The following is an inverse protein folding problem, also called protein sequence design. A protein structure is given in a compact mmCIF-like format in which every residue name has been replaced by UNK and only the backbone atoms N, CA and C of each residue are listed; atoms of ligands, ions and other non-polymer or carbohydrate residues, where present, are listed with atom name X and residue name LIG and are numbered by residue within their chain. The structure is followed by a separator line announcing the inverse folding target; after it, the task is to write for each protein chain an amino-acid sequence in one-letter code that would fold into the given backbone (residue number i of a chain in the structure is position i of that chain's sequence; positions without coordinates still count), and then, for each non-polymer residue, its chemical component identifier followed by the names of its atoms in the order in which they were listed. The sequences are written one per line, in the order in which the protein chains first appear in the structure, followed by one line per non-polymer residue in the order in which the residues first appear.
data_IF_889997630292
#
_entry.id   IF_889997630292
#
_cell.length_a   1.000
_cell.length_b   1.000
_cell.length_c   1.000
_cell.angle_alpha   90.00
_cell.angle_beta   90.00
_cell.angle_gamma   90.00
#
_symmetry.space_group_name_H-M   'P 1'
#
loop_
_entity.id
_entity.type
_entity.pdbx_description
1 polymer ?
#
# COMPACT_ATOMS: atom_id res chain seq x y z
N UNK A 1 0.75 6.44 -6.76
CA UNK A 1 1.65 6.18 -8.45
C UNK A 1 2.71 7.21 -7.93
N UNK A 2 3.89 6.58 -8.16
CA UNK A 2 5.25 7.34 -7.94
C UNK A 2 5.45 8.82 -8.99
N UNK A 3 5.49 9.75 -8.38
CA UNK A 3 5.33 10.61 -9.39
C UNK A 3 4.19 11.47 -10.07
N UNK A 4 2.94 10.84 -9.72
CA UNK A 4 1.56 11.19 -10.34
C UNK A 4 0.48 11.54 -9.51
N UNK A 5 0.59 10.84 -8.26
CA UNK A 5 -0.40 11.06 -7.00
C UNK A 5 -0.25 12.48 -6.12
N UNK A 6 0.57 13.38 -6.41
CA UNK A 6 0.81 14.54 -5.58
C UNK A 6 -0.92 14.82 -5.22
N UNK A 7 -1.06 15.63 -4.49
CA UNK A 7 -2.42 16.41 -3.78
C UNK A 7 -3.50 17.05 -4.54
N UNK A 8 -2.74 17.54 -5.89
CA UNK A 8 -3.91 18.34 -6.88
C UNK A 8 -3.77 17.13 -7.65
N UNK A 9 -3.79 16.38 -8.00
CA UNK A 9 -3.47 14.76 -8.98
C UNK A 9 -5.36 14.38 -8.10
N UNK A 10 -4.70 14.03 -6.58
CA UNK A 10 -5.89 13.28 -6.37
C UNK A 10 -7.48 14.12 -5.84
N UNK A 11 -6.90 15.51 -5.70
CA UNK A 11 -8.15 15.92 -5.66
C UNK A 11 -9.19 16.31 -6.64
N UNK A 12 -8.23 16.01 -8.37
CA UNK A 12 -8.70 15.93 -9.40
C UNK A 12 -9.51 14.66 -9.34
N UNK A 13 -9.17 13.80 -9.40
CA UNK A 13 -9.57 12.01 -9.49
C UNK A 13 -11.00 12.00 -7.96
N UNK A 14 -11.02 12.46 -6.84
CA UNK A 14 -11.64 12.60 -6.06
C UNK A 14 -13.34 13.73 -6.77
N UNK A 15 -12.72 14.47 -7.51
CA UNK A 15 -13.66 15.69 -8.57
C UNK A 15 -14.85 14.59 -9.55
N UNK A 16 -13.70 13.87 -10.02
CA UNK A 16 -14.05 12.63 -11.06
C UNK A 16 -15.03 11.71 -10.62
N UNK A 17 -15.39 11.59 -9.30
CA UNK A 17 -15.76 10.72 -8.25
C UNK A 17 -15.12 9.46 -7.79
N UNK A 18 -13.42 9.67 -7.31
CA UNK A 18 -13.03 8.37 -6.75
C UNK A 18 -13.56 8.08 -5.77
N UNK A 19 -13.65 7.35 -4.85
CA UNK A 19 -14.55 7.31 -3.60
C UNK A 19 -13.42 7.18 -2.98
N UNK A 20 -12.00 6.24 -3.36
CA UNK A 20 -10.82 7.09 -2.01
C UNK A 20 -9.64 6.98 -2.67
N UNK A 21 -8.72 7.70 -2.49
CA UNK A 21 -7.17 8.02 -3.50
C UNK A 21 -6.15 7.36 -2.49
N UNK A 22 -4.70 7.56 -3.12
CA UNK A 22 -3.87 7.25 -2.39
C UNK A 22 -2.55 7.79 -2.65
N UNK A 23 -2.02 8.00 -1.79
CA UNK A 23 -0.96 8.76 -1.71
C UNK A 23 0.24 8.10 -2.49
N UNK A 24 1.34 8.94 -2.96
CA UNK A 24 2.68 7.78 -3.55
C UNK A 24 3.33 6.85 -2.60
N UNK A 25 3.79 5.92 -2.67
CA UNK A 25 3.73 5.15 -1.75
C UNK A 25 5.63 6.00 -1.23
N UNK A 26 5.50 5.27 0.12
CA UNK A 26 6.47 6.18 0.65
C UNK A 26 7.63 4.00 1.26
N UNK A 27 9.20 4.80 0.93
CA UNK A 27 9.60 4.14 1.65
C UNK A 27 9.68 3.86 3.31
N UNK A 28 9.57 2.94 4.03
CA UNK A 28 9.46 2.88 5.13
C UNK A 28 11.31 2.44 6.23
N UNK A 29 11.97 2.06 5.35
CA UNK A 29 13.72 2.35 5.79
C UNK A 29 13.22 3.79 5.60
N UNK A 30 13.76 4.88 4.71
CA UNK A 30 13.47 6.42 4.63
C UNK A 30 12.64 7.14 5.42
N UNK A 31 11.66 6.47 5.87
CA UNK A 31 10.84 7.16 6.84
C UNK A 31 11.23 7.19 8.21
N UNK A 32 11.43 5.95 8.48
CA UNK A 32 11.75 5.41 9.98
C UNK A 32 13.32 6.21 10.44
N UNK A 33 14.18 6.70 9.31
CA UNK A 33 15.11 7.89 9.22
C UNK A 33 14.77 9.04 9.00
N UNK A 34 13.80 9.55 9.06
CA UNK A 34 13.34 11.13 8.80
C UNK A 34 13.75 11.94 7.85
N UNK A 35 13.77 10.85 6.68
CA UNK A 35 14.06 11.85 5.33
C UNK A 35 13.04 12.52 5.10
N UNK A 36 13.15 14.27 5.13
CA UNK A 36 12.55 15.01 4.71
C UNK A 36 11.92 15.05 3.60
N UNK A 37 12.35 14.80 2.00
CA UNK A 37 11.50 14.36 1.09
C UNK A 37 10.67 12.83 1.15
N UNK A 38 11.09 12.02 2.19
CA UNK A 38 9.78 11.13 2.64
C UNK A 38 8.37 11.60 3.60
N UNK A 39 9.11 12.54 4.28
CA UNK A 39 8.09 13.12 5.13
C UNK A 39 6.78 13.92 4.42
N UNK A 40 7.62 14.44 3.70
CA UNK A 40 6.22 15.61 3.11
C UNK A 40 5.26 14.48 2.31
N UNK A 41 5.27 13.13 1.93
CA UNK A 41 4.91 12.67 1.34
C UNK A 41 3.47 11.95 1.86
N UNK A 42 3.75 12.35 3.51
CA UNK A 42 2.61 12.13 4.40
C UNK A 42 1.22 13.31 4.38
N UNK A 43 1.88 14.13 3.82
CA UNK A 43 0.97 15.61 3.87
C UNK A 43 -0.50 14.96 2.85
N UNK A 44 -1.96 14.87 3.64
CA UNK A 44 -2.98 14.97 3.39
C UNK A 44 -4.17 16.02 3.54
N UNK A 45 -4.88 16.40 2.49
CA UNK A 45 -5.91 17.05 3.14
C UNK A 45 -7.27 16.88 3.22
N UNK A 46 -8.20 17.54 3.76
CA UNK A 46 -9.61 16.71 4.10
C UNK A 46 -10.60 16.72 3.09
N UNK A 47 -10.63 17.46 2.30
CA UNK A 47 -11.29 17.58 0.95
C UNK A 47 -10.57 15.86 0.05
N UNK A 48 -9.63 15.45 0.19
CA UNK A 48 -8.65 14.05 -0.19
C UNK A 48 -9.41 12.98 0.09
N UNK A 49 -10.32 12.97 1.27
CA UNK A 49 -10.71 12.25 2.28
C UNK A 49 -11.86 11.04 1.48
N UNK A 50 -11.94 10.15 1.67
CA UNK A 50 -10.82 8.94 1.95
C UNK A 50 -9.87 8.86 1.42
N UNK A 51 -8.72 8.86 2.15
CA UNK A 51 -7.38 8.66 1.44
C UNK A 51 -6.78 7.74 2.75
N UNK A 52 -5.73 6.83 1.56
CA UNK A 52 -5.10 6.18 2.06
C UNK A 52 -3.25 6.58 2.02
N UNK A 53 -2.02 6.21 2.70
CA UNK A 53 -0.98 6.66 2.93
C UNK A 53 -0.46 5.54 2.72
N UNK A 54 -0.05 5.12 1.55
CA UNK A 54 1.20 3.74 0.75
C UNK A 54 2.28 3.68 1.33
N UNK A 55 3.04 2.45 2.16
CA UNK A 55 3.83 2.48 2.85
C UNK A 55 4.56 1.24 1.75
N UNK A 56 5.81 1.31 1.83
CA UNK A 56 6.72 -0.31 1.19
C UNK A 56 7.71 -0.51 1.85
N UNK A 57 8.51 -1.67 2.17
CA UNK A 57 9.42 -1.92 2.44
C UNK A 57 9.55 -3.63 2.12
N UNK A 58 10.61 -4.40 3.22
CA UNK A 58 11.07 -5.17 3.11
C UNK A 58 10.98 -6.36 4.06
N UNK A 59 11.63 -5.05 5.60
CA UNK A 59 11.55 -5.65 6.58
C UNK A 59 10.34 -4.95 7.74
N UNK A 60 10.04 -6.38 7.89
CA UNK A 60 8.53 -6.43 9.36
C UNK A 60 9.21 -4.93 10.56
N UNK A 61 9.88 -5.17 10.90
CA UNK A 61 9.71 -4.01 12.00
C UNK A 61 10.21 -2.92 11.37
N UNK A 62 11.09 -2.15 10.48
CA UNK A 62 10.96 -1.12 9.40
C UNK A 62 9.16 -0.81 9.24
N UNK A 63 8.67 -1.73 8.15
CA UNK A 63 7.31 -1.33 8.07
C UNK A 63 6.50 -1.00 9.47
N UNK A 64 6.07 -1.77 10.70
CA UNK A 64 5.66 -1.62 11.65
C UNK A 64 5.96 0.15 12.10
N UNK A 65 7.78 0.07 12.07
CA UNK A 65 7.59 1.79 13.06
C UNK A 65 6.94 2.96 11.57
N UNK A 66 7.31 2.47 10.53
CA UNK A 66 6.72 3.29 9.22
C UNK A 66 5.19 3.62 9.72
N UNK A 67 4.60 2.25 9.96
CA UNK A 67 3.08 2.12 10.02
C UNK A 67 2.66 3.17 11.28
N UNK A 68 3.66 3.35 12.17
CA UNK A 68 3.34 4.14 13.45
C UNK A 68 3.48 5.44 13.10
N UNK A 69 4.36 5.88 12.40
CA UNK A 69 4.76 7.40 12.20
C UNK A 69 3.43 7.76 11.08
N UNK A 70 3.31 7.31 9.93
CA UNK A 70 2.16 7.17 9.19
C UNK A 70 0.58 7.47 10.27
N UNK A 71 0.47 6.94 11.00
CA UNK A 71 -0.86 6.94 11.77
C UNK A 71 -0.82 8.25 12.25
N UNK A 72 0.33 8.87 12.67
CA UNK A 72 -0.08 10.61 13.02
C UNK A 72 -0.24 11.20 12.38
N UNK A 73 -0.59 10.79 11.14
CA UNK A 73 -0.42 12.17 9.95
C UNK A 73 -2.48 11.79 9.48
N UNK A 74 -2.94 10.69 10.79
CA UNK A 74 -4.18 10.54 10.75
C UNK A 74 -4.84 9.84 9.21
N UNK A 75 -4.49 9.56 8.64
CA UNK A 75 -4.94 8.61 6.86
C UNK A 75 -6.78 7.94 7.50
N UNK A 76 -7.20 8.16 6.57
CA UNK A 76 -8.49 6.74 6.56
C UNK A 76 -7.81 5.16 6.73
N UNK A 77 -7.05 4.91 5.82
CA UNK A 77 -6.16 4.08 5.85
C UNK A 77 -4.82 4.16 5.47
N UNK A 78 -4.20 2.84 5.89
CA UNK A 78 -2.51 2.46 5.37
C UNK A 78 -2.68 1.08 4.57
N UNK A 79 -1.49 1.67 3.52
CA UNK A 79 -1.93 0.91 2.35
C UNK A 79 -0.56 0.34 2.07
N UNK A 80 -0.25 -1.07 2.22
CA UNK A 80 1.49 -1.64 1.79
C UNK A 80 1.44 -1.99 0.65
N UNK A 81 2.17 -1.52 -0.59
CA UNK A 81 2.79 -2.14 -1.65
C UNK A 81 3.35 -3.36 -1.59
N UNK A 82 2.87 -4.52 -2.03
CA UNK A 82 3.14 -5.51 -2.84
C UNK A 82 3.08 -5.88 -4.29
N UNK A 83 3.08 -4.56 -5.06
CA UNK A 83 2.99 -4.91 -6.60
C UNK A 83 3.80 -3.99 -7.11
N UNK A 84 4.67 -2.78 -6.51
CA UNK A 84 5.28 -2.53 -7.63
C UNK A 84 6.52 -3.09 -8.24
N UNK A 85 6.31 -3.37 -9.55
CA UNK A 85 8.01 -4.26 -10.59
C UNK A 85 8.86 -3.57 -10.83
N UNK A 86 9.27 -1.94 -10.35
CA UNK A 86 10.45 -1.20 -10.42
C UNK A 86 11.26 -2.37 -9.81
N UNK A 87 12.70 -2.54 -11.07
CA UNK A 87 13.80 -2.75 -10.41
C UNK A 87 14.39 -2.50 -9.34
N UNK A 88 14.74 -1.12 -8.74
CA UNK A 88 15.12 -0.52 -7.69
C UNK A 88 13.96 -0.97 -6.46
N UNK A 89 13.07 -1.41 -6.63
CA UNK A 89 12.30 -1.63 -5.55
C UNK A 89 11.91 -3.17 -5.52
N UNK A 90 11.17 -4.08 -6.17
CA UNK A 90 11.17 -5.69 -6.47
C UNK A 90 12.30 -6.25 -6.62
N UNK A 91 13.60 -5.78 -7.32
CA UNK A 91 14.72 -6.19 -7.20
C UNK A 91 15.48 -6.29 -6.04
N UNK A 92 14.91 -5.49 -4.74
CA UNK A 92 15.60 -5.17 -3.33
C UNK A 92 14.61 -6.39 -2.79
N UNK A 93 13.63 -6.84 -3.57
CA UNK A 93 12.98 -7.95 -2.35
C UNK A 93 12.14 -6.93 -1.60
N UNK A 94 11.45 -5.75 -2.39
CA UNK A 94 10.35 -5.56 -1.74
C UNK A 94 9.25 -5.31 -3.05
N UNK A 95 7.77 -4.18 -2.99
CA UNK A 95 6.66 -4.42 -3.88
C UNK A 95 6.55 -5.92 -4.41
N UNK A 96 6.69 -5.75 -5.60
CA UNK A 96 6.42 -7.38 -6.39
C UNK A 96 7.49 -8.20 -5.89
N UNK A 97 8.69 -7.84 -5.96
CA UNK A 97 9.67 -8.92 -5.37
C UNK A 97 9.24 -9.78 -4.11
N UNK A 98 8.54 -9.47 -3.30
CA UNK A 98 7.94 -10.17 -2.30
C UNK A 98 6.78 -11.22 -2.60
N UNK A 99 6.24 -10.82 -3.71
CA UNK A 99 5.57 -12.47 -4.14
C UNK A 99 6.22 -13.59 -4.62
N UNK A 100 7.46 -13.60 -4.93
CA UNK A 100 8.00 -14.87 -4.67
C UNK A 100 8.71 -15.37 -3.10
N UNK A 101 8.37 -14.53 -2.43
CA UNK A 101 8.40 -14.60 -0.64
C UNK A 101 7.11 -14.77 -0.14
N UNK A 102 5.86 -15.21 -0.11
CA UNK A 102 4.61 -15.03 0.66
C UNK A 102 4.99 -15.24 2.01
N UNK A 103 5.75 -16.05 2.43
CA UNK A 103 6.07 -16.05 3.91
C UNK A 103 6.14 -14.85 4.06
N UNK A 104 7.28 -14.42 4.07
CA UNK A 104 7.79 -12.47 4.10
C UNK A 104 7.24 -11.65 4.29
N UNK A 105 6.04 -11.61 2.93
CA UNK A 105 4.86 -11.11 2.34
C UNK A 105 3.97 -10.81 4.27
N UNK A 106 3.68 -11.73 4.28
CA UNK A 106 2.25 -12.38 5.28
C UNK A 106 2.94 -11.68 6.66
N UNK A 107 4.65 -12.28 6.86
CA UNK A 107 5.30 -11.55 8.06
C UNK A 107 4.50 -10.02 8.23
N UNK A 108 5.44 -9.49 6.88
CA UNK A 108 5.00 -8.04 7.01
C UNK A 108 3.98 -7.33 7.20
N UNK A 109 2.76 -7.95 6.08
CA UNK A 109 1.31 -7.86 6.82
C UNK A 109 1.15 -7.74 8.22
N UNK A 110 1.23 -8.55 8.53
CA UNK A 110 0.89 -8.64 9.99
C UNK A 110 1.86 -7.70 11.01
N UNK A 111 3.29 -7.99 11.04
CA UNK A 111 3.67 -6.73 11.57
C UNK A 111 2.90 -5.22 11.53
N UNK A 112 2.54 -5.14 10.41
CA UNK A 112 1.93 -3.58 10.37
C UNK A 112 0.65 -3.68 11.13
N UNK A 113 -0.34 -4.68 10.84
CA UNK A 113 -1.18 -4.86 11.16
C UNK A 113 -1.59 -4.67 12.90
N UNK A 114 -0.84 -5.43 13.35
CA UNK A 114 -0.31 -5.50 14.87
C UNK A 114 0.53 -4.14 15.20
N UNK A 115 0.75 -2.97 14.60
CA UNK A 115 1.77 -1.79 15.14
C UNK A 115 0.64 -0.68 15.44
N UNK A 116 -0.49 -0.92 14.22
CA UNK A 116 -1.51 0.52 14.74
C UNK A 116 -2.77 0.07 14.31
N UNK A 117 -3.70 0.78 14.59
CA UNK A 117 -5.46 1.04 14.70
C UNK A 117 -5.79 1.25 13.78
N UNK A 118 -5.70 2.22 12.32
CA UNK A 118 -5.63 2.34 11.55
C UNK A 118 -5.71 1.23 10.89
N UNK A 119 -7.05 0.85 9.86
CA UNK A 119 -7.08 0.07 8.98
C UNK A 119 -6.44 -0.23 7.52
N UNK A 120 -5.76 -1.23 7.88
CA UNK A 120 -4.64 -1.95 7.01
C UNK A 120 -5.18 -2.41 5.49
N UNK A 121 -4.79 -1.78 4.40
CA UNK A 121 -4.70 -2.22 3.52
C UNK A 121 -3.76 -2.76 2.56
N UNK A 122 -3.83 -3.82 1.57
CA UNK A 122 -2.60 -3.65 0.82
C UNK A 122 -3.19 -4.24 -1.19
N UNK A 123 -2.08 -3.63 -1.77
CA UNK A 123 -2.02 -3.63 -3.05
C UNK A 123 -1.06 -4.52 -3.22
N UNK A 124 -1.61 -5.84 -4.47
CA UNK A 124 -0.71 -6.69 -4.84
C UNK A 124 -0.89 -7.36 -6.13
N UNK A 125 -0.23 -7.77 -6.75
CA UNK A 125 -0.53 -8.65 -8.25
C UNK A 125 -1.21 -9.67 -8.25
N UNK A 126 -1.37 -10.70 -9.39
CA UNK A 126 -2.10 -11.76 -9.32
C UNK A 126 -1.19 -12.64 -9.07
N UNK A 127 0.20 -12.60 -9.09
CA UNK A 127 1.42 -13.42 -8.68
C UNK A 127 2.59 -12.81 -9.04
N UNK A 128 3.80 -13.46 -9.09
CA UNK A 128 5.21 -13.39 -10.25
C UNK A 128 5.24 -13.17 -10.88
N UNK A 129 5.00 -14.23 -11.97
CA UNK A 129 4.66 -14.62 -13.09
C UNK A 129 3.71 -15.90 -13.17
N UNK A 130 3.46 -15.58 -14.46
CA UNK A 130 2.32 -16.71 -15.03
C UNK A 130 2.08 -18.20 -14.57
N UNK A 131 3.90 -18.81 -14.11
CA UNK A 131 3.38 -20.09 -13.71
C UNK A 131 3.49 -19.87 -11.65
N UNK A 132 3.72 -18.62 -11.14
CA UNK A 132 3.79 -18.52 -9.64
C UNK A 132 2.60 -17.50 -9.29
N UNK A 133 1.32 -17.85 -9.40
CA UNK A 133 -0.03 -17.17 -9.45
C UNK A 133 -0.25 -17.92 -7.99
N UNK A 134 -0.61 -16.64 -7.29
CA UNK A 134 -0.79 -16.50 -5.74
C UNK A 134 -2.06 -17.03 -5.91
N UNK A 135 -2.48 -18.30 -5.06
CA UNK A 135 -3.70 -18.54 -4.58
C UNK A 135 -5.10 -17.68 -4.67
N UNK A 136 -6.12 -18.05 -5.11
CA UNK A 136 -7.13 -17.55 -4.95
C UNK A 136 -7.73 -17.55 -3.57
N UNK A 137 -7.56 -18.19 -3.11
CA UNK A 137 -7.97 -18.17 -1.28
C UNK A 137 -7.25 -17.03 -1.21
N UNK A 138 -7.77 -16.16 -0.24
CA UNK A 138 -7.33 -14.98 0.94
C UNK A 138 -6.40 -15.28 2.10
N UNK A 139 -4.92 -15.31 1.45
CA UNK A 139 -3.90 -15.95 2.39
C UNK A 139 -3.98 -15.20 3.73
N UNK A 140 -4.26 -14.30 3.54
CA UNK A 140 -3.98 -12.90 4.86
C UNK A 140 -5.25 -13.16 5.25
N UNK A 141 -6.39 -13.60 4.97
CA UNK A 141 -7.44 -13.70 6.14
C UNK A 141 -8.24 -12.26 6.02
N UNK A 142 -7.58 -11.84 5.02
CA UNK A 142 -8.15 -9.92 5.27
C UNK A 142 -9.50 -9.83 4.56
N UNK A 143 -10.88 -9.54 5.39
CA UNK A 143 -12.08 -9.44 4.40
C UNK A 143 -11.90 -8.58 3.20
N UNK A 144 -11.93 -9.58 2.52
CA UNK A 144 -12.00 -9.13 0.81
C UNK A 144 -13.66 -8.93 0.53
N UNK A 145 -13.74 -7.26 0.18
CA UNK A 145 -15.19 -6.61 -0.05
C UNK A 145 -15.74 -7.67 -1.26
N UNK A 146 -16.70 -8.52 -0.96
CA UNK A 146 -17.39 -9.14 -1.40
C UNK A 146 -17.75 -8.24 -2.61
N UNK A 147 -17.22 -8.89 -4.03
CA UNK A 147 -17.31 -8.07 -5.20
C UNK A 147 -19.09 -9.07 -5.81
N UNK A 148 -19.26 -9.42 -5.12
CA UNK A 148 -21.05 -9.91 -5.42
C UNK A 148 -21.50 -8.77 -5.11
N UNK A 149 -22.20 -8.12 -6.90
CA UNK A 149 -22.76 -7.67 -7.10
C UNK A 149 -23.10 -6.64 -7.91
N UNK A 150 -21.77 -6.32 -9.00
CA UNK A 150 -21.12 -5.82 -9.63
C UNK A 150 -21.24 -6.55 -11.13
N UNK A 151 -21.86 -6.84 -11.85
CA UNK A 151 -21.95 -7.33 -12.87
C UNK A 151 -20.63 -6.73 -13.87
N UNK A 152 -20.22 -7.78 -14.39
CA UNK A 152 -18.65 -7.37 -15.25
C UNK A 152 -18.14 -6.55 -16.25
N UNK A 153 -17.20 -5.61 -15.57
CA UNK A 153 -16.35 -5.71 -16.91
C UNK A 153 -14.60 -5.27 -15.90
N UNK A 154 -13.43 -6.10 -16.40
CA UNK A 154 -12.18 -5.98 -16.02
C UNK A 154 -11.81 -4.94 -15.88
N UNK A 155 -11.27 -3.90 -14.80
CA UNK A 155 -10.26 -2.76 -15.11
C UNK A 155 -8.79 -3.54 -14.66
N UNK A 156 -8.18 -3.36 -15.47
CA UNK A 156 -6.86 -4.02 -15.29
C UNK A 156 -5.88 -2.66 -14.14
#
# INVERSE_FOLDING_TARGET
MEDVTDPAFRMLCKRYGADRVYTEFVNADALVRDIASTTRKLTIHDAERPVAIQIYGREPEAMADAARIVETAKPDFIDINFGCPVKKVAGKGAGAGLLRDVPKMLEIAKAVVNAVHTPVTAKTRLGWDEADLLPRVNPLGLKTPSLEGRGGEGFF
#
